data_IF_348753510627
#
_entry.id   IF_348753510627
#
_cell.length_a   1.000
_cell.length_b   1.000
_cell.length_c   1.000
_cell.angle_alpha   90.00
_cell.angle_beta   90.00
_cell.angle_gamma   90.00
#
_symmetry.space_group_name_H-M   'P 1'
#
loop_
_entity.id
_entity.type
_entity.pdbx_description
1 polymer ?
#
# COMPACT_ATOMS: atom_id res chain seq x y z
N UNK A 1 -3.13 -9.21 -1.67
CA UNK A 1 -3.84 -8.83 -2.78
C UNK A 1 -3.60 -7.61 -3.46
N UNK A 2 -3.50 -7.70 -4.84
CA UNK A 2 -2.39 -6.21 -5.07
C UNK A 2 -2.74 -6.27 -6.93
N UNK A 3 -2.14 -7.18 -7.54
CA UNK A 3 -2.35 -6.98 -9.17
C UNK A 3 -3.86 -7.40 -9.56
N UNK A 4 -4.39 -8.23 -8.97
CA UNK A 4 -5.02 -9.07 -9.70
C UNK A 4 -6.39 -7.78 -9.86
N UNK A 5 -6.69 -7.09 -8.69
CA UNK A 5 -7.86 -6.21 -9.00
C UNK A 5 -7.57 -5.20 -9.86
N UNK A 6 -6.23 -4.39 -9.93
CA UNK A 6 -5.49 -3.62 -11.00
C UNK A 6 -6.07 -4.31 -12.31
N UNK A 7 -5.60 -5.10 -13.08
CA UNK A 7 -5.95 -5.90 -14.29
C UNK A 7 -7.20 -5.64 -14.85
N UNK A 8 -8.40 -6.13 -13.21
CA UNK A 8 -9.59 -5.95 -13.84
C UNK A 8 -10.05 -4.83 -14.01
N UNK A 9 -9.56 -3.52 -13.50
CA UNK A 9 -9.89 -2.29 -13.83
C UNK A 9 -9.07 -1.46 -15.26
N UNK A 10 -8.18 -2.21 -15.53
CA UNK A 10 -7.39 -1.61 -16.77
C UNK A 10 -6.51 -1.01 -15.87
N UNK A 11 -5.80 -0.95 -15.40
CA UNK A 11 -4.80 -0.21 -14.39
C UNK A 11 -3.77 -0.63 -13.91
N UNK A 12 -3.53 -2.04 -14.89
CA UNK A 12 -2.02 -2.46 -14.14
C UNK A 12 -0.91 -2.14 -14.30
N UNK A 13 -0.83 -1.23 -15.41
CA UNK A 13 0.07 -0.10 -15.89
C UNK A 13 0.37 1.27 -14.88
N UNK A 14 -0.61 1.09 -14.07
CA UNK A 14 -0.11 1.77 -13.23
C UNK A 14 -0.21 1.84 -11.63
N UNK A 15 -0.71 0.73 -11.45
CA UNK A 15 -0.75 0.29 -9.83
C UNK A 15 -1.41 -1.25 -9.96
N UNK A 16 -0.70 -2.12 -8.33
CA UNK A 16 -0.84 -3.41 -8.66
C UNK A 16 0.24 -4.30 -7.85
N UNK A 17 1.60 -3.32 -8.70
CA UNK A 17 2.56 -4.66 -8.51
C UNK A 17 3.62 -3.27 -8.16
N UNK A 18 5.11 -3.45 -8.05
CA UNK A 18 6.52 -2.90 -7.72
C UNK A 18 7.44 -3.13 -8.83
N UNK A 19 6.98 -2.30 -9.98
CA UNK A 19 7.62 -2.27 -11.10
C UNK A 19 8.02 -0.86 -11.65
N UNK A 20 9.26 -0.11 -12.49
CA UNK A 20 9.87 0.93 -12.54
C UNK A 20 8.22 1.28 -13.82
N UNK A 21 7.91 2.93 -13.82
CA UNK A 21 7.16 3.38 -14.34
C UNK A 21 5.66 3.36 -13.39
N UNK A 22 5.49 2.91 -12.94
CA UNK A 22 3.84 2.69 -11.78
C UNK A 22 4.05 3.71 -11.24
N UNK A 23 2.97 4.40 -10.81
CA UNK A 23 2.74 4.75 -9.41
C UNK A 23 2.78 4.46 -8.05
N UNK A 24 3.69 5.37 -7.02
CA UNK A 24 4.15 4.86 -5.99
C UNK A 24 3.35 4.28 -4.93
N UNK A 25 2.33 3.76 -4.78
CA UNK A 25 1.54 3.19 -3.77
C UNK A 25 1.62 2.02 -2.90
N UNK A 26 2.34 2.51 -1.85
CA UNK A 26 3.22 1.40 -1.15
C UNK A 26 2.89 1.82 -0.09
N UNK A 27 2.79 0.57 0.91
CA UNK A 27 2.79 -0.07 2.34
C UNK A 27 3.78 -0.49 3.33
N UNK A 28 4.29 0.06 3.97
CA UNK A 28 5.56 -0.77 5.07
C UNK A 28 5.01 -1.97 5.88
N UNK A 29 5.33 -2.28 6.00
CA UNK A 29 4.39 -3.20 7.24
C UNK A 29 5.83 -3.45 7.67
N UNK A 30 5.15 -3.40 9.54
CA UNK A 30 6.45 -4.22 10.02
C UNK A 30 6.79 -5.60 10.05
N UNK A 31 6.23 -6.46 9.17
CA UNK A 31 6.16 -7.96 9.57
C UNK A 31 5.67 -8.41 8.06
N UNK A 32 5.08 -9.57 8.22
CA UNK A 32 4.14 -10.54 6.44
C UNK A 32 2.90 -9.94 6.98
N UNK A 33 2.44 -8.85 5.61
CA UNK A 33 1.30 -8.28 5.95
C UNK A 33 -0.18 -9.64 6.41
N UNK A 34 0.15 -10.76 6.54
CA UNK A 34 -1.37 -11.56 6.90
C UNK A 34 -1.01 -11.67 8.22
N UNK A 35 0.16 -11.24 8.91
CA UNK A 35 0.45 -11.95 10.07
C UNK A 35 -0.44 -10.43 11.23
N UNK A 36 -1.34 -11.51 11.96
CA UNK A 36 -2.00 -10.50 13.07
C UNK A 36 -1.34 -9.51 14.15
N UNK A 37 0.05 -9.88 13.93
CA UNK A 37 0.77 -8.88 14.80
C UNK A 37 1.23 -7.84 14.20
N UNK A 38 1.57 -7.90 12.88
CA UNK A 38 1.87 -6.99 12.17
C UNK A 38 1.37 -5.42 11.99
N UNK A 39 1.59 -4.49 11.64
CA UNK A 39 1.11 -3.00 11.86
C UNK A 39 1.80 -2.38 10.55
N UNK A 40 0.83 -1.74 10.51
CA UNK A 40 1.60 -0.59 8.85
C UNK A 40 2.36 0.18 9.55
N UNK A 41 3.52 0.57 9.25
CA UNK A 41 4.66 1.61 9.79
C UNK A 41 4.28 3.09 8.89
N UNK A 42 4.22 2.80 7.71
CA UNK A 42 3.77 4.11 6.48
C UNK A 42 3.38 3.64 5.61
N UNK A 43 2.63 5.05 4.84
CA UNK A 43 1.84 4.61 3.65
C UNK A 43 1.85 5.56 2.89
N UNK A 44 2.38 5.70 1.19
CA UNK A 44 2.37 6.74 -0.06
C UNK A 44 1.19 6.04 -0.49
N UNK A 45 1.02 7.38 -1.20
CA UNK A 45 -0.44 7.43 -2.39
C UNK A 45 0.48 8.28 -3.71
N UNK A 46 0.91 7.55 -4.60
CA UNK A 46 1.65 8.70 -5.70
C UNK A 46 3.02 8.80 -5.29
N UNK A 47 3.44 8.51 -4.51
CA UNK A 47 4.79 8.89 -3.56
C UNK A 47 4.44 9.79 -2.66
N UNK A 48 3.38 10.09 -2.05
CA UNK A 48 3.11 10.93 -1.08
C UNK A 48 3.03 10.41 0.10
N UNK A 49 3.57 11.15 0.98
CA UNK A 49 3.22 9.69 2.38
C UNK A 49 1.86 10.26 2.99
N UNK A 50 1.33 9.47 3.07
CA UNK A 50 -0.08 9.75 3.91
C UNK A 50 0.05 9.19 5.67
N UNK A 51 -0.51 10.43 6.08
CA UNK A 51 -0.59 10.65 7.75
C UNK A 51 -1.07 9.72 8.62
N UNK A 52 -1.08 8.74 8.88
CA UNK A 52 -1.87 7.72 9.55
C UNK A 52 -2.25 9.16 10.80
N UNK A 53 -3.63 9.64 11.13
CA UNK A 53 -4.05 10.00 11.70
C UNK A 53 -4.56 8.48 13.28
N UNK A 54 -3.18 8.24 14.17
CA UNK A 54 -4.15 6.62 15.22
C UNK A 54 -4.51 8.23 15.68
N UNK A 55 -5.82 8.26 15.79
CA UNK A 55 -7.32 8.52 17.06
C UNK A 55 -7.12 7.39 17.64
N UNK A 56 -6.07 6.47 18.14
CA UNK A 56 -6.12 5.46 19.21
C UNK A 56 -6.49 6.64 20.73
N UNK A 57 -7.46 6.63 20.96
CA UNK A 57 -7.69 7.40 22.71
C UNK A 57 -6.69 7.04 23.57
N UNK A 58 -6.73 8.51 24.44
CA UNK A 58 -5.86 8.47 25.16
C UNK A 58 -7.16 8.96 25.95
#
# INVERSE_FOLDING_TARGET
VTLVPARVLGLEDRIGSVEVGKDADLVLWSGPPFELTSRVLAVWVSGTPVTQSSSATR
#
